data_IF_907551615298
#
_entry.id   IF_907551615298
#
_cell.length_a   1.000
_cell.length_b   1.000
_cell.length_c   1.000
_cell.angle_alpha   90.00
_cell.angle_beta   90.00
_cell.angle_gamma   90.00
#
_symmetry.space_group_name_H-M   'P 1'
#
loop_
_entity.id
_entity.type
_entity.pdbx_description
1 polymer ?
#
# COMPACT_ATOMS: atom_id res chain seq x y z
N UNK A 1 -11.34 20.07 6.69
CA UNK A 1 -11.10 20.30 5.70
C UNK A 1 -10.33 18.63 5.92
N UNK A 2 -10.03 17.86 5.07
CA UNK A 2 -9.46 16.59 5.05
C UNK A 2 -8.10 16.52 5.13
N UNK A 3 -7.16 16.13 5.82
CA UNK A 3 -5.99 16.52 5.61
C UNK A 3 -5.15 15.08 5.95
N UNK A 4 -3.96 14.92 5.21
CA UNK A 4 -2.81 13.78 4.73
C UNK A 4 -2.08 14.34 6.32
N UNK A 5 -2.06 13.31 7.28
CA UNK A 5 -1.25 13.60 8.32
C UNK A 5 -0.13 12.21 8.77
N UNK A 6 0.01 10.93 7.65
CA UNK A 6 0.82 10.57 7.47
C UNK A 6 0.55 9.67 5.88
N UNK A 7 2.04 9.51 5.95
CA UNK A 7 1.92 8.34 4.30
C UNK A 7 3.08 7.58 4.68
N UNK A 8 2.82 6.30 4.24
CA UNK A 8 3.53 5.14 4.51
C UNK A 8 4.21 3.80 3.47
N UNK A 9 4.77 3.60 3.35
CA UNK A 9 4.48 2.51 2.03
C UNK A 9 5.27 1.21 2.71
N UNK A 10 4.71 -0.24 2.65
CA UNK A 10 6.21 -1.25 2.80
C UNK A 10 5.63 -2.16 1.93
N UNK A 11 6.13 -3.38 2.09
CA UNK A 11 6.00 -4.89 1.25
C UNK A 11 4.78 -5.24 2.47
N UNK A 12 4.01 -6.15 1.90
CA UNK A 12 2.83 -6.86 2.22
C UNK A 12 2.94 -8.15 2.11
N UNK A 13 4.16 -9.06 1.78
CA UNK A 13 4.30 -10.55 1.74
C UNK A 13 3.71 -11.57 2.69
N UNK A 14 3.39 -12.52 2.17
CA UNK A 14 2.65 -13.66 3.14
C UNK A 14 3.53 -13.95 4.44
N UNK A 15 4.69 -13.96 4.50
CA UNK A 15 5.75 -14.08 5.38
C UNK A 15 5.84 -13.58 6.45
N UNK A 16 4.99 -12.08 6.19
CA UNK A 16 5.24 -10.96 7.58
C UNK A 16 4.45 -11.49 8.25
N UNK A 17 3.24 -12.11 8.13
CA UNK A 17 2.05 -12.96 8.88
C UNK A 17 2.58 -14.46 9.40
N UNK A 18 2.98 -15.26 8.16
CA UNK A 18 2.75 -16.46 8.40
C UNK A 18 3.89 -17.00 9.16
N UNK A 19 5.00 -16.38 9.28
CA UNK A 19 6.71 -16.20 9.81
C UNK A 19 7.19 -17.58 9.45
N UNK A 20 7.42 -18.17 8.33
CA UNK A 20 7.87 -19.55 8.20
C UNK A 20 9.60 -19.69 8.98
N UNK A 21 9.31 -20.91 9.27
CA UNK A 21 11.00 -20.54 10.13
C UNK A 21 12.22 -21.36 8.51
N UNK A 22 12.33 -20.26 7.96
CA UNK A 22 13.60 -21.17 6.80
C UNK A 22 14.85 -20.60 7.08
N UNK A 23 15.20 -19.73 8.03
CA UNK A 23 16.50 -19.25 8.27
C UNK A 23 16.51 -18.59 9.96
N UNK A 24 17.38 -18.32 10.30
CA UNK A 24 17.83 -17.24 11.24
C UNK A 24 18.19 -15.69 10.83
N UNK A 25 19.09 -16.37 9.48
CA UNK A 25 18.85 -14.22 9.12
C UNK A 25 17.40 -13.83 8.57
N UNK A 26 16.48 -14.47 7.86
CA UNK A 26 14.94 -14.83 7.17
C UNK A 26 14.01 -14.06 9.18
N UNK A 27 14.48 -15.19 9.84
CA UNK A 27 13.89 -14.56 10.86
C UNK A 27 14.16 -13.45 11.24
N UNK A 28 15.61 -12.69 11.43
CA UNK A 28 15.73 -11.47 12.68
C UNK A 28 15.27 -10.69 11.01
N UNK A 29 15.51 -10.76 9.72
CA UNK A 29 14.99 -9.46 8.52
C UNK A 29 13.29 -9.42 8.70
N UNK A 30 12.66 -10.69 9.28
CA UNK A 30 10.85 -10.33 9.68
C UNK A 30 10.76 -9.66 10.70
N UNK A 31 11.78 -9.44 11.89
CA UNK A 31 11.76 -8.80 13.35
C UNK A 31 12.02 -7.53 12.15
N UNK A 32 13.02 -6.96 11.84
CA UNK A 32 13.35 -6.04 11.67
C UNK A 32 12.05 -5.31 10.66
N UNK A 33 11.35 -5.78 10.11
CA UNK A 33 10.37 -5.14 8.87
C UNK A 33 8.74 -5.33 10.32
N UNK A 34 9.04 -6.29 11.00
CA UNK A 34 7.87 -6.22 12.10
C UNK A 34 7.94 -4.95 13.17
N UNK A 35 9.01 -4.82 13.44
CA UNK A 35 9.38 -3.63 14.58
C UNK A 35 8.93 -2.03 13.31
N UNK A 36 9.47 -1.91 12.28
CA UNK A 36 9.20 -0.87 11.14
C UNK A 36 7.23 -0.92 10.75
N UNK A 37 6.67 -1.74 10.63
CA UNK A 37 5.39 -1.41 10.69
C UNK A 37 4.56 -1.62 11.80
N UNK A 38 5.16 -2.08 13.35
CA UNK A 38 4.88 -1.24 14.50
C UNK A 38 5.34 0.34 14.76
N UNK A 39 6.10 0.85 14.27
CA UNK A 39 6.52 2.27 14.06
C UNK A 39 6.11 2.95 13.53
N UNK A 40 5.18 2.64 12.38
CA UNK A 40 4.34 3.27 11.22
C UNK A 40 2.80 3.39 12.64
N UNK A 41 2.94 1.97 12.68
CA UNK A 41 1.30 2.15 13.97
C UNK A 41 1.32 3.10 14.84
N UNK A 42 2.72 3.73 15.29
CA UNK A 42 2.96 4.39 16.14
C UNK A 42 3.31 5.91 16.06
N UNK A 43 3.55 6.31 14.85
CA UNK A 43 3.43 7.20 14.10
C UNK A 43 1.87 7.71 13.76
N UNK A 44 0.86 6.82 13.06
CA UNK A 44 -0.36 6.84 12.51
C UNK A 44 -1.30 7.42 14.17
N UNK A 45 -0.64 6.51 15.37
CA UNK A 45 -1.53 7.31 16.63
C UNK A 45 -0.99 8.41 16.88
N UNK A 46 -0.29 8.59 17.08
CA UNK A 46 0.46 10.23 17.07
C UNK A 46 -0.08 11.22 16.40
N UNK A 47 -0.17 10.84 15.04
CA UNK A 47 -0.58 12.03 13.96
C UNK A 47 -2.38 12.27 13.97
N UNK A 48 -2.62 10.59 15.39
CA UNK A 48 -3.93 10.81 15.68
C UNK A 48 -5.12 10.45 14.04
N UNK A 49 -4.46 9.76 13.57
CA UNK A 49 -5.41 9.67 11.79
C UNK A 49 -6.77 8.99 12.25
N UNK A 50 -7.66 9.69 11.77
CA UNK A 50 -8.93 9.01 11.90
C UNK A 50 -9.14 8.35 10.72
N UNK A 51 -8.39 8.38 9.38
CA UNK A 51 -8.82 6.85 8.90
C UNK A 51 -7.64 7.02 7.89
N UNK A 52 -7.59 5.42 7.74
CA UNK A 52 -6.39 5.03 7.06
C UNK A 52 -6.93 4.54 5.05
N UNK A 53 -6.51 5.30 4.09
CA UNK A 53 -6.25 5.00 2.97
C UNK A 53 -5.02 3.77 2.63
N UNK A 54 -5.65 2.57 2.22
CA UNK A 54 -4.75 1.21 2.02
C UNK A 54 -4.90 1.14 0.37
N UNK A 55 -3.95 1.59 0.08
CA UNK A 55 -3.69 1.03 -1.91
C UNK A 55 -2.95 -0.27 -1.57
N UNK A 56 -3.47 -1.15 -2.02
CA UNK A 56 -3.48 -2.76 -2.22
C UNK A 56 -3.38 -2.99 -3.70
N UNK A 57 -2.80 -3.96 -4.48
CA UNK A 57 -3.47 -4.97 -5.09
C UNK A 57 -3.73 -6.49 -4.68
N UNK A 58 -5.05 -6.59 -5.61
CA UNK A 58 -5.73 -7.95 -5.11
C UNK A 58 -4.78 -9.11 -5.66
N UNK A 59 -4.51 -10.56 -4.68
CA UNK A 59 -4.21 -11.21 -5.58
C UNK A 59 -4.93 -12.52 -6.26
N UNK A 60 -5.80 -12.21 -6.99
CA UNK A 60 -7.04 -13.08 -7.49
C UNK A 60 -7.71 -13.89 -6.20
N UNK A 61 -7.51 -13.51 -5.05
CA UNK A 61 -8.42 -13.62 -4.03
C UNK A 61 -9.05 -13.07 -3.66
N UNK A 62 -9.77 -11.88 -3.69
CA UNK A 62 -10.79 -11.13 -3.81
C UNK A 62 -11.58 -11.34 -5.32
N UNK A 63 -10.88 -11.14 -6.33
CA UNK A 63 -11.39 -10.37 -7.96
C UNK A 63 -10.60 -11.75 -8.66
N UNK A 64 -11.73 -12.88 -9.17
CA UNK A 64 -11.47 -13.27 -10.12
C UNK A 64 -11.06 -12.84 -11.80
N UNK A 65 -10.57 -13.68 -12.60
CA UNK A 65 -10.51 -13.11 -14.15
C UNK A 65 -11.94 -12.66 -14.62
N UNK A 66 -12.92 -13.45 -14.06
CA UNK A 66 -14.45 -13.20 -14.53
C UNK A 66 -14.84 -11.46 -14.51
N UNK A 67 -14.18 -10.82 -14.05
CA UNK A 67 -14.59 -9.59 -13.24
C UNK A 67 -13.32 -9.04 -12.38
N UNK A 68 -12.08 -8.35 -13.60
CA UNK A 68 -10.65 -7.97 -12.19
C UNK A 68 -11.10 -6.29 -13.02
N UNK A 69 -11.05 -5.43 -11.94
CA UNK A 69 -11.46 -4.06 -11.49
C UNK A 69 -9.69 -3.51 -11.85
N UNK A 70 -9.68 -2.21 -13.32
CA UNK A 70 -8.42 -1.48 -12.63
C UNK A 70 -8.07 -0.88 -11.55
N UNK A 71 -9.52 -0.07 -11.13
CA UNK A 71 -9.24 0.63 -10.07
C UNK A 71 -10.69 -0.17 -9.12
N UNK A 72 -10.26 -0.32 -8.31
CA UNK A 72 -11.60 -0.33 -7.00
C UNK A 72 -11.68 0.41 -5.36
N UNK A 73 -12.53 1.10 -5.49
CA UNK A 73 -12.66 1.70 -4.10
C UNK A 73 -13.78 1.20 -2.79
N UNK A 74 -13.14 0.40 -1.60
CA UNK A 74 -14.34 0.14 -0.90
C UNK A 74 -15.39 1.60 -0.06
N UNK A 75 -16.46 1.48 -0.75
CA UNK A 75 -17.48 2.39 0.28
C UNK A 75 -17.92 1.68 1.39
N UNK A 76 -18.05 0.71 1.66
CA UNK A 76 -18.82 0.15 2.81
C UNK A 76 -18.83 0.36 4.33
N UNK A 77 -19.37 0.07 5.12
CA UNK A 77 -19.31 0.21 6.50
C UNK A 77 -18.46 -0.10 7.60
N UNK A 78 -17.82 -1.71 7.01
CA UNK A 78 -17.35 -2.42 7.50
C UNK A 78 -16.15 -3.02 6.76
N UNK A 79 -15.03 -3.47 6.99
CA UNK A 79 -14.28 -4.43 6.00
C UNK A 79 -13.78 -5.40 6.68
N UNK A 80 -13.79 -6.47 6.28
CA UNK A 80 -12.73 -7.26 7.18
C UNK A 80 -12.35 -8.72 6.02
N UNK A 81 -11.83 -9.40 6.65
CA UNK A 81 -11.06 -10.51 6.25
C UNK A 81 -10.08 -11.58 6.89
N UNK A 82 -10.00 -12.70 6.52
CA UNK A 82 -9.11 -13.72 7.44
C UNK A 82 -7.68 -14.15 6.54
N UNK A 83 -6.78 -14.14 6.58
CA UNK A 83 -5.36 -14.66 6.26
C UNK A 83 -4.51 -15.13 7.40
N UNK A 84 -4.04 -16.24 6.88
CA UNK A 84 -2.86 -16.83 8.05
C UNK A 84 -3.44 -17.04 9.48
N UNK A 85 -4.68 -17.31 9.80
CA UNK A 85 -5.39 -17.53 11.33
C UNK A 85 -5.11 -15.74 12.16
N UNK A 86 -5.45 -15.40 11.07
CA UNK A 86 -5.51 -13.35 11.83
C UNK A 86 -6.73 -13.20 11.32
N UNK A 87 -7.58 -13.10 11.91
CA UNK A 87 -8.85 -12.09 11.49
C UNK A 87 -9.22 -10.34 11.83
N UNK A 88 -9.46 -9.87 10.81
CA UNK A 88 -9.51 -8.36 11.15
C UNK A 88 -10.77 -7.97 10.44
N UNK A 89 -11.61 -7.07 11.66
CA UNK A 89 -13.02 -6.58 11.30
C UNK A 89 -12.60 -4.88 11.95
N UNK A 90 -12.78 -4.06 10.85
CA UNK A 90 -12.22 -2.71 10.83
C UNK A 90 -13.93 -2.08 10.26
N UNK A 91 -13.91 -0.66 11.08
CA UNK A 91 -15.04 -0.13 10.63
C UNK A 91 -14.47 0.83 9.15
N UNK A 92 -15.08 1.10 7.96
CA UNK A 92 -15.38 1.39 6.88
C UNK A 92 -15.70 3.07 7.06
N UNK A 93 -15.09 4.06 6.20
CA UNK A 93 -15.82 5.48 5.78
C UNK A 93 -16.15 5.65 4.49
N UNK A 94 -17.33 4.90 4.65
CA UNK A 94 -18.52 5.53 3.48
C UNK A 94 -18.72 6.94 3.12
N UNK A 95 -18.66 7.99 4.05
CA UNK A 95 -19.16 9.51 3.76
C UNK A 95 -17.62 9.96 3.03
N UNK A 96 -16.43 9.59 3.65
CA UNK A 96 -14.88 9.81 2.65
C UNK A 96 -14.90 9.15 1.31
N UNK A 97 -14.83 7.68 1.65
CA UNK A 97 -14.78 6.74 0.37
C UNK A 97 -16.02 7.72 -0.69
N UNK A 98 -17.08 7.88 -0.42
CA UNK A 98 -18.00 8.37 -1.47
C UNK A 98 -17.24 9.87 -1.94
N UNK A 99 -16.80 10.06 -0.79
CA UNK A 99 -16.59 11.91 -1.94
C UNK A 99 -15.49 12.02 -2.75
N UNK A 100 -14.59 10.67 -2.24
CA UNK A 100 -13.25 10.15 -3.18
C UNK A 100 -13.74 9.41 -4.28
N UNK A 101 -14.69 8.51 -4.16
CA UNK A 101 -15.42 8.48 -5.58
C UNK A 101 -16.14 9.40 -6.17
N UNK A 102 -16.67 10.03 -6.40
CA UNK A 102 -17.07 10.92 -6.89
C UNK A 102 -15.98 12.17 -7.62
N UNK A 103 -15.15 12.22 -6.65
CA UNK A 103 -14.01 13.48 -6.89
C UNK A 103 -12.96 12.89 -7.95
N UNK A 104 -12.76 11.29 -7.64
CA UNK A 104 -12.00 10.85 -8.80
C UNK A 104 -12.28 10.50 -10.23
N UNK A 105 -14.25 10.53 -10.16
CA UNK A 105 -14.58 10.36 -11.46
C UNK A 105 -14.48 12.03 -12.36
N UNK A 106 -14.95 12.67 -11.19
CA UNK A 106 -14.46 14.50 -11.78
C UNK A 106 -12.94 14.89 -12.48
N UNK A 107 -11.95 13.84 -12.04
CA UNK A 107 -10.80 13.73 -11.97
C UNK A 107 -10.73 13.14 -13.24
N UNK A 108 -11.22 12.44 -13.83
CA UNK A 108 -10.90 11.49 -15.13
C UNK A 108 -10.77 9.76 -14.78
N UNK A 109 -11.27 9.45 -13.48
CA UNK A 109 -10.63 7.73 -13.35
C UNK A 109 -11.70 7.51 -13.23
N UNK A 110 -11.96 6.42 -13.99
CA UNK A 110 -13.06 5.66 -14.32
C UNK A 110 -12.60 4.26 -12.75
N UNK A 111 -13.00 4.76 -11.70
CA UNK A 111 -12.75 4.29 -10.51
C UNK A 111 -14.24 3.32 -10.19
N UNK A 112 -13.88 1.92 -10.22
CA UNK A 112 -15.43 1.15 -9.73
C UNK A 112 -15.28 1.31 -8.22
N UNK A 113 -16.87 0.74 -7.49
CA UNK A 113 -16.53 0.73 -5.89
C UNK A 113 -17.43 -0.53 -5.93
N UNK A 114 -17.18 -0.64 -4.54
CA UNK A 114 -17.74 -2.08 -3.63
C UNK A 114 -18.17 -1.57 -2.44
N UNK A 115 -19.26 -2.15 -2.00
CA UNK A 115 -20.00 -1.80 -0.80
C UNK A 115 -19.38 -3.21 0.42
N UNK A 116 -18.85 -4.16 0.13
CA UNK A 116 -18.69 -6.05 0.17
C UNK A 116 -17.18 -6.13 -0.31
N UNK A 117 -16.55 -6.44 0.55
CA UNK A 117 -15.33 -7.03 0.34
C UNK A 117 -14.63 -7.50 1.46
N UNK A 118 -14.27 -8.52 0.98
CA UNK A 118 -13.44 -9.59 1.94
C UNK A 118 -11.70 -9.40 1.65
N UNK A 119 -11.02 -9.16 2.95
CA UNK A 119 -9.51 -8.02 2.63
C UNK A 119 -8.52 -9.77 2.85
N UNK A 120 -7.75 -9.85 1.89
CA UNK A 120 -6.76 -11.12 1.82
C UNK A 120 -5.45 -10.13 2.31
N UNK A 121 -4.25 -10.74 2.15
CA UNK A 121 -2.48 -10.74 3.09
C UNK A 121 -2.23 -9.37 2.61
N UNK A 122 -2.26 -8.73 1.22
CA UNK A 122 -1.94 -7.39 0.85
C UNK A 122 -2.35 -6.28 1.79
N UNK A 123 -3.41 -6.37 2.17
CA UNK A 123 -4.50 -5.35 3.07
C UNK A 123 -3.87 -6.04 4.72
N UNK A 124 -4.35 -7.53 4.88
CA UNK A 124 -3.50 -7.53 6.28
C UNK A 124 -2.60 -7.77 6.75
N UNK A 125 -1.42 -8.20 6.12
CA UNK A 125 -0.61 -8.57 6.63
C UNK A 125 0.44 -7.30 7.25
N UNK A 126 0.67 -6.44 6.41
CA UNK A 126 0.79 -5.12 6.82
C UNK A 126 -0.08 -4.37 7.84
N UNK A 127 -1.64 -4.67 8.00
CA UNK A 127 -2.39 -3.77 8.89
C UNK A 127 -2.51 -4.00 10.28
N UNK A 128 -2.20 -5.88 10.13
CA UNK A 128 -2.31 -6.74 11.18
C UNK A 128 -0.73 -6.16 12.67
N UNK A 129 0.50 -5.77 12.19
CA UNK A 129 1.28 -5.23 12.54
C UNK A 129 1.44 -3.95 12.83
N UNK A 130 0.52 -3.18 12.24
CA UNK A 130 0.63 -1.66 12.21
C UNK A 130 -0.80 -0.96 12.94
N UNK A 131 -1.81 -2.30 13.84
CA UNK A 131 -2.71 -1.81 14.41
C UNK A 131 -3.01 -2.72 15.92
N UNK A 132 -2.17 -3.75 15.40
CA UNK A 132 -2.91 -4.47 16.35
C UNK A 132 -1.18 -5.70 16.85
N UNK A 133 0.02 -5.11 16.72
CA UNK A 133 1.16 -6.10 17.11
C UNK A 133 1.87 -6.11 18.39
N UNK A 134 2.40 -5.03 19.17
CA UNK A 134 3.17 -6.20 20.22
C UNK A 134 2.37 -5.31 21.25
N UNK A 135 1.43 -4.34 20.86
CA UNK A 135 0.43 -3.55 21.87
C UNK A 135 -1.29 -3.74 21.42
N UNK A 136 -2.10 -3.67 22.28
CA UNK A 136 -3.17 -3.78 22.55
C UNK A 136 -3.48 -2.51 22.85
N UNK A 137 -3.75 -1.02 22.55
CA UNK A 137 -4.37 -0.41 22.78
C UNK A 137 -5.84 -0.14 21.64
N UNK A 138 -6.74 0.74 22.28
CA UNK A 138 -8.04 0.80 21.27
C UNK A 138 -8.23 1.87 20.41
N UNK A 139 -6.63 1.75 19.73
CA UNK A 139 -7.09 2.88 18.62
C UNK A 139 -7.45 2.05 17.86
N UNK A 140 -8.68 2.71 17.24
CA UNK A 140 -9.25 1.90 15.79
C UNK A 140 -9.62 2.48 14.52
N UNK A 141 -8.52 3.60 13.75
CA UNK A 141 -9.11 4.15 12.86
C UNK A 141 -9.76 3.52 11.70
N UNK A 142 -10.60 4.39 10.97
CA UNK A 142 -11.66 3.72 10.00
C UNK A 142 -10.82 3.36 8.55
N UNK A 143 -10.78 2.31 7.69
CA UNK A 143 -10.31 1.94 7.16
C UNK A 143 -10.95 1.88 5.65
N UNK A 144 -10.66 2.68 4.29
CA UNK A 144 -10.63 2.55 3.22
C UNK A 144 -9.45 1.86 2.23
N UNK A 145 -9.88 0.27 1.98
CA UNK A 145 -9.11 -0.14 0.75
C UNK A 145 -9.33 0.68 -0.47
N UNK A 146 -8.29 0.91 -0.91
CA UNK A 146 -8.09 1.02 -2.73
C UNK A 146 -7.37 0.50 -3.04
N UNK A 147 -7.90 -0.78 -4.05
CA UNK A 147 -7.35 -2.00 -5.13
C UNK A 147 -7.20 -1.50 -6.01
N UNK A 148 -5.80 -1.52 -6.56
CA UNK A 148 -4.91 -1.16 -7.73
C UNK A 148 -4.43 -1.81 -8.73
N UNK A 149 -4.96 -2.54 -10.00
CA UNK A 149 -4.57 -3.36 -10.80
C UNK A 149 -2.87 -3.26 -10.90
N UNK A 150 -2.24 -4.07 -10.25
CA UNK A 150 -0.64 -4.26 -10.23
C UNK A 150 0.05 -5.44 -10.50
N UNK A 151 -1.19 -6.63 -10.55
CA UNK A 151 -1.07 -7.75 -10.98
C UNK A 151 -1.00 -8.81 -12.03
N UNK A 152 -2.13 -8.06 -12.52
CA UNK A 152 -3.15 -8.98 -13.63
C UNK A 152 -3.15 -7.93 -14.92
N UNK A 153 -2.47 -8.43 -16.40
CA UNK A 153 -2.56 -7.71 -17.19
C UNK A 153 -3.68 -7.35 -17.89
N UNK A 154 -4.08 -6.40 -18.47
CA UNK A 154 -3.12 -5.18 -18.50
C UNK A 154 -2.95 -4.32 -16.97
N UNK A 155 -1.72 -4.25 -16.47
CA UNK A 155 -1.76 -3.14 -15.36
C UNK A 155 -2.01 -1.81 -15.65
N UNK A 156 -2.23 -1.37 -13.92
CA UNK A 156 -2.63 0.30 -14.64
C UNK A 156 -0.66 1.03 -14.71
N UNK A 157 -0.94 2.21 -16.30
CA UNK A 157 0.38 2.96 -15.87
C UNK A 157 1.34 3.46 -14.97
N UNK A 158 2.43 3.19 -14.86
CA UNK A 158 3.63 4.47 -13.87
C UNK A 158 2.91 5.68 -13.90
N UNK A 159 2.77 6.13 -14.96
CA UNK A 159 2.69 7.67 -15.09
C UNK A 159 1.17 8.02 -14.16
N UNK A 160 0.04 6.89 -14.81
CA UNK A 160 -1.63 6.95 -14.40
C UNK A 160 -1.74 6.46 -12.80
N UNK A 161 -0.86 5.75 -12.31
CA UNK A 161 -0.62 5.22 -10.83
C UNK A 161 -0.57 6.72 -10.10
N UNK A 162 0.48 7.31 -10.62
CA UNK A 162 1.01 8.67 -9.86
C UNK A 162 0.28 9.83 -9.90
N UNK A 163 -0.21 10.42 -11.29
CA UNK A 163 -1.67 10.81 -11.26
C UNK A 163 -2.72 10.68 -10.58
N UNK A 164 -3.27 9.16 -10.32
CA UNK A 164 -4.17 8.83 -9.32
C UNK A 164 -4.09 9.23 -8.08
N UNK A 165 -2.81 8.96 -7.83
CA UNK A 165 -2.23 9.91 -6.38
C UNK A 165 -2.46 11.73 -6.24
N UNK A 166 -1.97 12.25 -7.51
CA UNK A 166 -2.17 13.55 -7.20
C UNK A 166 -4.02 13.70 -7.23
N UNK A 167 -4.91 12.87 -7.62
CA UNK A 167 -6.13 13.20 -7.84
C UNK A 167 -6.49 13.05 -6.82
N UNK A 168 -6.21 12.07 -6.12
CA UNK A 168 -6.31 11.65 -4.44
C UNK A 168 -5.87 12.93 -3.63
N UNK A 169 -5.14 13.46 -3.10
CA UNK A 169 -4.56 14.42 -2.65
C UNK A 169 -5.43 15.77 -3.31
N UNK A 170 -6.25 16.11 -3.97
CA UNK A 170 -6.84 17.29 -4.84
C UNK A 170 -7.96 16.82 -4.29
N UNK A 171 -8.71 15.95 -4.50
CA UNK A 171 -9.78 15.33 -3.22
C UNK A 171 -10.53 15.76 -2.44
N UNK A 172 -9.00 15.17 -1.41
CA UNK A 172 -8.42 15.44 0.16
C UNK A 172 -8.47 16.86 0.34
N UNK A 173 -7.60 17.60 -0.06
CA UNK A 173 -7.67 18.73 0.11
C UNK A 173 -8.95 20.14 -0.30
N UNK A 174 -9.42 19.77 -1.04
CA UNK A 174 -10.49 20.41 -1.01
C UNK A 174 -11.95 19.59 -0.42
N UNK A 175 -12.16 18.54 0.91
CA UNK A 175 -12.83 17.83 0.68
C UNK A 175 -13.04 19.32 2.09
N UNK A 176 -14.53 19.08 2.46
CA UNK A 176 -15.18 20.13 3.88
C UNK A 176 -15.23 19.42 4.62
N UNK A 177 -14.95 18.51 4.87
CA UNK A 177 -15.11 17.39 5.92
C UNK A 177 -13.61 17.32 6.72
N UNK A 178 -13.92 17.65 7.86
CA UNK A 178 -13.21 16.95 8.78
C UNK A 178 -12.31 16.28 8.87
N UNK A 179 -11.31 15.09 8.60
CA UNK A 179 -10.54 14.14 8.29
C UNK A 179 -9.02 13.92 8.33
N UNK A 180 -8.57 13.62 9.33
CA UNK A 180 -7.21 12.98 9.40
C UNK A 180 -6.64 11.78 8.59
N UNK A 181 -6.35 11.87 7.87
CA UNK A 181 -5.99 10.47 6.45
C UNK A 181 -4.49 10.41 6.70
N UNK A 182 -3.87 9.18 6.82
CA UNK A 182 -3.05 8.54 6.60
C UNK A 182 -3.28 7.23 5.31
N UNK A 183 -2.06 7.72 4.36
CA UNK A 183 -1.88 6.89 3.24
C UNK A 183 -0.98 5.96 3.73
N UNK A 184 -1.54 4.55 3.16
CA UNK A 184 -0.70 3.22 3.23
C UNK A 184 -0.70 2.42 2.04
N UNK A 185 0.25 2.37 1.20
CA UNK A 185 0.76 1.98 0.13
C UNK A 185 1.55 0.47 0.58
N UNK A 186 1.11 -0.69 -0.39
CA UNK A 186 1.63 -2.12 0.06
C UNK A 186 1.82 -2.36 -1.41
N UNK A 187 2.55 -3.49 -1.02
CA UNK A 187 3.17 -4.02 -1.98
C UNK A 187 4.78 -4.29 -2.17
N UNK A 188 5.27 -4.82 -3.34
CA UNK A 188 7.12 -4.69 -3.22
C UNK A 188 7.93 -5.04 -2.59
N UNK A 189 9.41 -4.81 -2.66
CA UNK A 189 10.16 -4.30 -3.66
C UNK A 189 10.26 -4.79 -4.50
N UNK A 190 11.40 -5.39 -5.04
CA UNK A 190 11.56 -6.21 -6.07
C UNK A 190 11.23 -8.14 -5.49
N UNK A 191 10.42 -8.54 -6.40
CA UNK A 191 10.14 -9.90 -6.21
C UNK A 191 9.56 -10.49 -7.90
N UNK A 192 9.65 -11.79 -8.09
CA UNK A 192 9.12 -12.50 -9.44
C UNK A 192 8.25 -13.72 -8.88
N UNK A 193 7.49 -13.01 -8.10
CA UNK A 193 6.42 -14.50 -7.54
C UNK A 193 5.77 -14.87 -8.91
N UNK A 194 5.26 -16.46 -9.07
CA UNK A 194 4.46 -17.14 -10.77
C UNK A 194 5.39 -16.91 -11.81
N UNK A 195 6.82 -16.37 -11.71
CA UNK A 195 7.98 -16.53 -12.96
C UNK A 195 8.91 -17.42 -12.33
N UNK A 196 9.85 -17.81 -13.38
CA UNK A 196 10.88 -18.62 -12.63
C UNK A 196 11.89 -17.97 -12.63
N UNK A 197 12.02 -16.33 -12.68
CA UNK A 197 12.57 -16.16 -11.62
C UNK A 197 12.41 -15.83 -9.84
N UNK A 198 11.87 -16.79 -9.67
CA UNK A 198 10.98 -16.67 -8.45
C UNK A 198 11.91 -16.95 -7.18
N UNK A 199 12.85 -16.22 -6.09
CA UNK A 199 14.11 -16.02 -5.64
C UNK A 199 14.96 -15.16 -5.91
N UNK A 200 14.76 -14.78 -7.33
CA UNK A 200 15.73 -13.40 -7.34
C UNK A 200 15.57 -12.66 -6.92
N UNK A 201 16.59 -11.64 -5.85
CA UNK A 201 16.22 -10.14 -5.50
C UNK A 201 16.84 -8.99 -6.37
N UNK A 202 16.40 -7.99 -6.93
CA UNK A 202 17.21 -7.10 -7.84
C UNK A 202 17.20 -6.06 -6.71
N UNK A 203 18.45 -6.04 -6.09
CA UNK A 203 18.92 -4.83 -5.13
C UNK A 203 19.41 -3.71 -5.89
N UNK A 204 19.67 -3.96 -6.80
CA UNK A 204 19.84 -2.40 -7.49
C UNK A 204 18.80 -2.04 -8.10
N UNK A 205 17.98 -2.57 -8.62
CA UNK A 205 16.81 -1.80 -8.54
C UNK A 205 15.74 -1.41 -7.62
N UNK A 206 15.67 -2.07 -6.21
CA UNK A 206 15.19 -1.67 -5.06
C UNK A 206 16.21 -0.36 -4.77
N UNK A 207 17.35 -0.19 -4.73
CA UNK A 207 17.84 0.67 -4.36
C UNK A 207 17.88 2.01 -5.05
N UNK A 208 18.06 1.96 -6.65
CA UNK A 208 17.82 2.91 -7.45
C UNK A 208 16.13 3.83 -7.45
N UNK A 209 15.08 2.87 -6.73
CA UNK A 209 13.93 3.25 -5.99
C UNK A 209 13.98 3.88 -5.14
N UNK A 210 14.57 3.31 -3.96
CA UNK A 210 14.81 3.82 -2.78
C UNK A 210 15.38 4.90 -2.63
N UNK A 211 16.65 5.41 -3.35
CA UNK A 211 17.32 6.49 -3.45
C UNK A 211 16.46 7.70 -4.14
N UNK A 212 15.67 7.52 -5.04
CA UNK A 212 15.11 8.88 -5.69
C UNK A 212 13.82 9.07 -4.90
N UNK A 213 13.40 7.99 -4.27
CA UNK A 213 12.19 8.29 -3.14
C UNK A 213 12.63 9.21 -1.93
N UNK A 214 14.38 9.07 -1.43
CA UNK A 214 15.01 9.02 -0.44
C UNK A 214 15.18 10.99 -0.91
N UNK A 215 15.47 10.70 -2.05
CA UNK A 215 15.80 12.15 -2.36
C UNK A 215 14.84 13.50 -2.97
N UNK A 216 13.18 12.69 -2.75
CA UNK A 216 12.13 13.43 -3.27
C UNK A 216 11.86 13.57 -4.62
N UNK A 217 12.72 12.82 -5.15
CA UNK A 217 12.28 12.88 -6.73
C UNK A 217 11.63 11.72 -7.36
N UNK A 218 10.70 10.70 -6.34
CA UNK A 218 9.94 10.22 -6.50
C UNK A 218 8.49 10.61 -7.74
N UNK A 219 8.85 11.47 -8.40
CA UNK A 219 7.93 11.71 -9.68
C UNK A 219 8.60 11.43 -11.00
N UNK A 220 9.87 11.19 -11.07
CA UNK A 220 11.00 10.64 -11.82
C UNK A 220 10.45 8.92 -12.40
N UNK A 221 10.09 8.66 -11.33
CA UNK A 221 9.67 6.95 -11.20
C UNK A 221 8.56 7.04 -11.94
N UNK A 222 7.49 7.97 -11.78
CA UNK A 222 6.39 7.75 -12.74
C UNK A 222 6.68 7.80 -14.55
N UNK A 223 8.08 7.95 -14.80
CA UNK A 223 8.43 7.61 -16.50
C UNK A 223 9.15 6.63 -16.78
N UNK A 224 9.17 5.31 -15.40
CA UNK A 224 9.43 4.13 -15.77
C UNK A 224 8.52 3.49 -16.63
N UNK A 225 8.58 3.12 -17.70
CA UNK A 225 7.75 1.70 -18.66
C UNK A 225 7.37 0.37 -17.92
N UNK A 226 5.87 0.04 -18.18
CA UNK A 226 5.57 -1.56 -17.55
C UNK A 226 6.63 -2.75 -17.61
N UNK A 227 7.39 -2.42 -18.49
CA UNK A 227 8.36 -3.70 -19.40
C UNK A 227 9.68 -3.22 -18.12
N UNK A 228 10.12 -2.22 -18.06
CA UNK A 228 10.65 -2.03 -16.51
C UNK A 228 10.55 -2.51 -15.11
N UNK A 229 9.29 -2.09 -14.98
CA UNK A 229 9.04 -2.63 -13.82
C UNK A 229 9.18 -4.48 -13.94
N UNK A 230 8.54 -4.95 -14.92
CA UNK A 230 7.99 -6.26 -15.19
C UNK A 230 9.56 -7.19 -14.97
N UNK A 231 10.70 -6.39 -15.59
CA UNK A 231 12.26 -6.98 -15.86
C UNK A 231 12.78 -6.92 -14.55
N UNK A 232 12.53 -6.14 -13.64
CA UNK A 232 13.05 -5.83 -12.36
C UNK A 232 12.12 -6.68 -11.05
N UNK A 233 10.92 -6.85 -11.48
CA UNK A 233 10.17 -7.61 -10.39
C UNK A 233 9.62 -6.63 -9.38
N UNK A 234 9.21 -5.54 -9.76
CA UNK A 234 8.58 -4.22 -9.50
C UNK A 234 6.80 -3.73 -9.60
N UNK A 235 6.90 -5.04 -10.37
CA UNK A 235 5.43 -4.66 -10.95
C UNK A 235 4.10 -3.99 -9.60
N UNK A 236 3.71 -4.42 -8.34
CA UNK A 236 3.56 -3.58 -7.63
C UNK A 236 3.80 -2.21 -6.78
N UNK A 237 4.66 -1.80 -7.35
CA UNK A 237 5.90 -0.84 -7.26
C UNK A 237 4.49 0.64 -7.79
N UNK A 238 3.71 -0.03 -8.08
CA UNK A 238 2.64 0.93 -8.93
C UNK A 238 1.61 1.56 -7.92
N UNK A 239 1.34 0.61 -6.30
CA UNK A 239 0.66 1.29 -5.65
C UNK A 239 1.45 2.35 -4.81
N UNK A 240 2.84 2.13 -4.92
CA UNK A 240 3.67 3.05 -4.38
C UNK A 240 3.64 4.23 -5.00
N UNK A 241 3.92 4.52 -6.50
CA UNK A 241 3.40 5.94 -7.37
C UNK A 241 2.25 6.42 -7.08
N UNK A 242 1.19 5.58 -6.60
CA UNK A 242 0.12 6.23 -5.74
C UNK A 242 0.40 7.25 -5.04
N UNK A 243 0.96 6.08 -3.97
CA UNK A 243 1.08 7.32 -2.73
C UNK A 243 2.09 8.22 -2.99
N UNK A 244 3.11 8.11 -4.01
CA UNK A 244 4.58 9.36 -4.02
C UNK A 244 3.23 10.26 -5.15
N UNK A 245 2.40 10.18 -5.53
CA UNK A 245 1.46 11.06 -6.60
C UNK A 245 0.68 11.89 -5.23
N UNK A 246 0.26 11.48 -4.58
CA UNK A 246 -0.41 11.83 -3.30
C UNK A 246 0.42 12.65 -2.38
N UNK A 247 1.15 12.17 -2.50
CA UNK A 247 2.46 13.16 -0.79
C UNK A 247 3.52 14.33 -1.80
N UNK A 248 2.89 14.36 -3.27
CA UNK A 248 4.30 15.32 -4.12
C UNK A 248 5.29 15.21 -4.11
N UNK A 249 5.81 13.56 -3.86
CA UNK A 249 7.01 12.74 -4.21
C UNK A 249 8.04 14.03 -2.89
N UNK A 250 7.34 14.00 -1.84
CA UNK A 250 7.57 14.44 -0.22
C UNK A 250 9.20 13.25 0.02
N UNK A 251 10.14 13.47 -0.06
CA UNK A 251 11.26 13.07 0.71
C UNK A 251 10.78 11.63 1.71
N UNK A 252 11.73 10.54 1.60
CA UNK A 252 11.21 9.19 1.89
C UNK A 252 12.07 9.31 3.22
N UNK A 253 11.61 8.70 4.56
CA UNK A 253 12.48 7.89 5.69
C UNK A 253 12.69 6.71 5.39
N UNK A 254 13.51 5.67 5.07
CA UNK A 254 13.66 4.38 5.15
C UNK A 254 13.52 3.66 6.59
N UNK A 255 12.45 3.32 6.56
CA UNK A 255 12.89 2.65 8.16
C UNK A 255 13.35 1.36 8.58
N UNK A 256 13.32 0.43 7.05
CA UNK A 256 14.14 -0.62 6.97
C UNK A 256 14.27 -1.00 5.66
N UNK A 257 15.03 -1.99 5.18
CA UNK A 257 15.18 -2.14 4.19
C UNK A 257 16.26 -3.81 4.19
N UNK A 258 15.00 -4.80 3.97
CA UNK A 258 16.13 -6.67 4.07
C UNK A 258 15.64 -7.17 2.86
N UNK A 259 17.36 -7.27 1.63
CA UNK A 259 17.01 -7.76 0.84
C UNK A 259 16.82 -9.36 1.63
N UNK A 260 15.79 -10.09 1.57
CA UNK A 260 15.05 -11.50 1.52
C UNK A 260 15.66 -12.51 0.55
N UNK A 261 15.17 -13.81 1.01
CA UNK A 261 15.77 -14.96 0.36
C UNK A 261 15.01 -14.50 -1.21
N UNK A 262 13.21 -14.03 -1.20
CA UNK A 262 12.30 -14.02 -2.54
C UNK A 262 11.76 -12.91 -2.58
N UNK A 263 12.47 -11.82 -2.04
CA UNK A 263 11.53 -10.22 -1.90
C UNK A 263 12.74 -9.33 -1.31
N UNK A 264 12.67 -7.67 -2.22
CA UNK A 264 13.07 -6.77 -1.37
C UNK A 264 11.94 -5.68 -0.27
N UNK A 265 12.09 -6.56 1.28
CA UNK A 265 11.09 -6.05 2.16
C UNK A 265 11.88 -4.79 2.49
N UNK A 266 10.69 -3.42 1.84
CA UNK A 266 11.00 -2.48 2.52
C UNK A 266 9.87 -1.66 3.10
N UNK A 267 10.32 -0.96 3.92
CA UNK A 267 9.13 0.19 4.65
C UNK A 267 9.65 1.47 4.84
N UNK A 268 9.06 2.27 4.47
CA UNK A 268 8.89 3.91 4.11
C UNK A 268 7.92 4.83 4.98
N UNK A 269 8.68 5.70 5.47
CA UNK A 269 7.54 6.89 5.97
C UNK A 269 7.55 8.50 5.03
N UNK A 270 7.05 8.84 4.88
CA UNK A 270 6.68 10.04 3.74
C UNK A 270 6.25 11.39 4.79
N UNK A 271 7.81 12.44 4.15
CA UNK A 271 7.43 13.83 4.79
C UNK A 271 5.97 14.24 4.65
N UNK A 272 5.17 14.77 5.14
CA UNK A 272 3.22 15.10 4.79
C UNK A 272 2.97 16.23 5.95
#
# INVERSE_FOLDING_TARGET
>A
MARIVGAFATSHTPQILVQPKISEEFTRQLQEVHKALMEVGRRIREANADTLIVFGSDHMETFWLNNYPQLLLFTGTEIGGKFAGVELKLPGNPDLAKELLYGLIDYGFDVSFSLELELDHPYISPLYWILKGAQHDSYQPKVVPFHINSNVDPRIKPRRAYELGAAIRAVLENSKRPNRVALIATGGLSHYVGTPYYGKVDVEADNFLIEKMKAGKGYELADLTTDWLDEHGEFEFRTWLTLLGAVNSAPAEILTYQRAWHAGYCVAAFKV
#
